data_IF_951080537700
#
_entry.id   IF_951080537700
#
_cell.length_a   1.000
_cell.length_b   1.000
_cell.length_c   1.000
_cell.angle_alpha   90.00
_cell.angle_beta   90.00
_cell.angle_gamma   90.00
#
_symmetry.space_group_name_H-M   'P 1'
#
loop_
_entity.id
_entity.type
_entity.pdbx_description
1 polymer ?
#
# COMPACT_ATOMS: atom_id res chain seq x y z
N UNK A 1 23.68 27.82 14.48
CA UNK A 1 23.59 26.27 13.86
C UNK A 1 22.10 26.26 12.92
N UNK A 2 22.73 25.52 11.81
CA UNK A 2 21.69 25.39 10.64
C UNK A 2 20.52 24.94 10.81
N UNK A 3 19.43 25.70 10.60
CA UNK A 3 17.68 24.70 10.83
C UNK A 3 18.18 24.59 9.31
N UNK A 4 18.09 23.29 9.34
CA UNK A 4 18.14 22.55 7.72
C UNK A 4 16.19 22.07 7.93
N UNK A 5 15.51 22.96 7.39
CA UNK A 5 13.88 22.73 7.16
C UNK A 5 13.90 22.31 5.71
N UNK A 6 13.77 21.09 5.48
CA UNK A 6 13.26 20.08 4.51
C UNK A 6 11.71 20.63 4.88
N UNK A 7 11.27 21.06 4.37
CA UNK A 7 9.30 21.09 4.18
C UNK A 7 9.12 20.02 3.64
N UNK A 8 8.98 18.51 4.21
CA UNK A 8 8.35 17.30 3.73
C UNK A 8 7.11 17.93 3.22
N UNK A 9 5.75 17.76 2.20
CA UNK A 9 4.86 17.71 2.46
C UNK A 9 4.12 16.38 3.01
N UNK A 10 3.13 16.86 4.34
CA UNK A 10 2.66 15.45 4.69
C UNK A 10 2.33 14.21 3.82
N UNK A 11 2.26 14.45 2.50
CA UNK A 11 1.64 13.49 1.31
C UNK A 11 2.40 14.06 0.21
N UNK A 12 2.70 12.75 -1.05
CA UNK A 12 2.94 12.58 -2.57
C UNK A 12 2.26 12.34 -3.22
N UNK A 13 2.16 12.14 -4.78
CA UNK A 13 1.37 11.28 -5.28
C UNK A 13 2.29 10.47 -5.97
N UNK A 14 1.88 9.35 -7.06
CA UNK A 14 2.85 8.37 -7.66
C UNK A 14 1.57 7.76 -8.72
N UNK A 15 1.80 7.56 -9.47
CA UNK A 15 0.99 6.78 -10.78
C UNK A 15 1.07 5.49 -10.05
N UNK A 16 0.10 4.97 -9.91
CA UNK A 16 -0.20 2.94 -9.89
C UNK A 16 -0.77 2.40 -11.21
N UNK A 17 -0.38 1.48 -11.72
CA UNK A 17 -0.28 0.67 -12.68
C UNK A 17 -1.19 -0.65 -12.25
N UNK A 18 -2.51 -0.12 -11.67
CA UNK A 18 -3.48 -1.20 -11.66
C UNK A 18 -4.00 -2.03 -12.60
N UNK A 19 -3.34 -3.72 -12.07
CA UNK A 19 -3.56 -4.76 -13.03
C UNK A 19 -5.45 -4.87 -13.43
N UNK A 20 -5.69 -5.41 -14.69
CA UNK A 20 -7.18 -5.92 -15.17
C UNK A 20 -6.99 -7.08 -15.78
N UNK A 21 -8.18 -8.28 -15.39
CA UNK A 21 -7.98 -9.25 -15.98
C UNK A 21 -8.53 -9.13 -17.26
N UNK A 22 -7.66 -9.80 -18.58
CA UNK A 22 -7.63 -10.15 -19.42
C UNK A 22 -7.84 -8.72 -20.38
N UNK A 23 -6.52 -7.87 -19.78
CA UNK A 23 -6.89 -6.24 -20.61
C UNK A 23 -5.18 -5.37 -19.86
N UNK A 24 -5.12 -4.09 -20.55
CA UNK A 24 -4.11 -3.47 -20.21
C UNK A 24 -4.44 -2.97 -18.87
N UNK A 25 -3.03 -2.75 -17.91
CA UNK A 25 -3.14 -1.93 -16.84
C UNK A 25 -3.39 -0.92 -16.76
N UNK A 26 -4.43 -0.42 -15.59
CA UNK A 26 -4.93 1.06 -15.93
C UNK A 26 -4.05 2.10 -14.76
N UNK A 27 -3.54 2.72 -15.62
CA UNK A 27 -2.82 3.99 -14.73
C UNK A 27 -3.73 4.43 -13.89
N UNK A 28 -3.44 4.79 -12.44
CA UNK A 28 -4.66 5.82 -11.62
C UNK A 28 -3.48 6.28 -10.69
N UNK A 29 -3.35 7.82 -10.77
CA UNK A 29 -2.99 8.21 -9.59
C UNK A 29 -3.10 7.95 -8.05
N UNK A 30 -2.30 8.11 -7.36
CA UNK A 30 -3.25 7.84 -6.21
C UNK A 30 -2.07 9.11 -5.25
N UNK A 31 -2.74 9.38 -4.15
CA UNK A 31 -2.28 9.78 -3.05
C UNK A 31 -1.28 9.35 -1.88
N UNK A 32 -0.09 9.53 -1.35
CA UNK A 32 0.10 8.61 -0.33
C UNK A 32 0.76 9.76 0.68
N UNK A 33 1.08 9.02 1.95
CA UNK A 33 1.34 9.44 2.99
C UNK A 33 3.08 9.42 3.07
N UNK A 34 4.06 10.79 3.53
CA UNK A 34 4.79 10.48 3.48
C UNK A 34 5.22 9.91 4.72
N UNK A 35 6.20 9.17 5.07
CA UNK A 35 6.59 8.65 6.36
C UNK A 35 8.55 8.35 6.21
N UNK A 36 9.24 9.27 7.65
CA UNK A 36 10.11 9.11 7.64
C UNK A 36 10.90 7.32 7.45
N UNK A 37 12.17 7.67 7.34
CA UNK A 37 13.07 6.35 7.28
C UNK A 37 12.71 5.53 8.74
N UNK A 38 12.78 5.82 9.66
CA UNK A 38 12.36 5.17 10.77
C UNK A 38 10.64 4.87 10.57
N UNK A 39 10.07 5.95 10.64
CA UNK A 39 8.55 5.24 10.51
C UNK A 39 8.24 4.43 9.50
N UNK A 40 8.80 4.31 8.50
CA UNK A 40 8.97 3.36 7.47
C UNK A 40 9.20 2.21 7.71
N UNK A 41 10.33 2.30 8.52
CA UNK A 41 10.51 0.53 9.25
C UNK A 41 9.70 -0.24 10.11
N UNK A 42 9.52 1.06 10.87
CA UNK A 42 8.23 0.79 11.75
C UNK A 42 6.85 -0.24 11.27
N UNK A 43 6.37 0.88 10.01
CA UNK A 43 5.31 0.30 9.36
C UNK A 43 5.35 -0.91 8.85
N UNK A 44 6.27 -1.36 8.22
CA UNK A 44 7.17 -3.03 7.79
C UNK A 44 7.38 -3.68 8.85
N UNK A 45 7.64 -3.44 9.75
CA UNK A 45 7.95 -4.42 10.97
C UNK A 45 6.17 -4.85 11.28
N UNK A 46 5.54 -3.99 11.58
CA UNK A 46 3.97 -4.23 11.82
C UNK A 46 3.46 -5.31 10.30
N UNK A 47 3.52 -4.65 9.63
CA UNK A 47 2.99 -5.42 8.26
C UNK A 47 3.71 -7.33 8.57
N UNK A 48 5.24 -7.01 8.78
CA UNK A 48 5.58 -8.40 8.76
C UNK A 48 4.83 -9.20 9.69
N UNK A 49 5.16 -8.86 11.40
CA UNK A 49 4.40 -9.40 12.08
C UNK A 49 2.89 -10.25 11.79
N UNK A 50 1.99 -9.04 11.61
CA UNK A 50 0.35 -9.34 11.07
C UNK A 50 0.31 -10.86 9.84
N UNK A 51 1.46 -10.61 9.19
CA UNK A 51 1.91 -11.84 7.99
C UNK A 51 2.15 -12.83 8.89
N UNK A 52 3.40 -12.93 9.87
CA UNK A 52 3.86 -14.10 10.69
C UNK A 52 3.18 -14.43 10.74
N UNK A 53 1.82 -13.81 12.42
CA UNK A 53 0.54 -14.49 13.02
C UNK A 53 -0.34 -14.81 12.15
N UNK A 54 -0.66 -14.16 11.04
CA UNK A 54 -1.59 -15.34 10.13
C UNK A 54 -1.15 -16.12 9.96
N UNK A 55 0.21 -16.25 8.97
CA UNK A 55 1.09 -17.53 8.66
C UNK A 55 1.34 -19.05 9.81
N UNK A 56 1.02 -18.36 11.04
CA UNK A 56 0.83 -19.45 12.18
C UNK A 56 -0.36 -19.92 12.29
N UNK A 57 -1.49 -19.48 11.94
CA UNK A 57 -2.85 -20.14 11.55
C UNK A 57 -3.27 -21.26 10.33
N UNK A 58 -2.27 -21.22 9.16
CA UNK A 58 -2.78 -21.81 8.35
C UNK A 58 -3.36 -22.85 8.57
N UNK A 59 -3.08 -23.83 9.43
CA UNK A 59 -3.37 -25.33 9.11
C UNK A 59 -5.07 -25.37 10.50
N UNK A 60 -5.18 -24.64 10.42
CA UNK A 60 -6.42 -24.03 11.40
C UNK A 60 -7.30 -23.52 11.10
N UNK A 61 -7.45 -22.84 9.59
CA UNK A 61 -8.11 -21.81 9.26
C UNK A 61 -8.76 -23.04 7.97
N UNK A 62 -9.71 -22.79 7.33
CA UNK A 62 -9.92 -23.14 5.66
C UNK A 62 -9.15 -22.12 4.71
N UNK A 63 -9.25 -22.46 3.88
CA UNK A 63 -8.80 -21.91 2.37
C UNK A 63 -9.67 -20.06 2.34
N UNK A 64 -10.92 -20.33 2.67
CA UNK A 64 -11.44 -18.96 2.22
C UNK A 64 -11.21 -17.98 3.59
N UNK A 65 -11.22 -18.72 4.99
CA UNK A 65 -11.60 -18.18 6.37
C UNK A 65 -9.69 -17.25 5.65
N UNK A 66 -8.96 -18.31 5.20
CA UNK A 66 -7.36 -17.79 5.41
C UNK A 66 -7.51 -16.41 4.64
N UNK A 67 -8.03 -16.55 3.01
CA UNK A 67 -7.79 -15.75 1.93
C UNK A 67 -8.82 -14.46 2.65
N UNK A 68 -9.56 -14.53 3.35
CA UNK A 68 -10.57 -13.29 4.20
C UNK A 68 -9.61 -12.31 5.03
N UNK A 69 -8.61 -13.37 5.87
CA UNK A 69 -7.96 -12.70 6.63
C UNK A 69 -6.95 -12.34 6.28
N UNK A 70 -6.00 -12.45 5.07
CA UNK A 70 -5.36 -12.08 4.40
C UNK A 70 -5.69 -10.76 3.53
N UNK A 71 -7.05 -10.50 2.70
CA UNK A 71 -7.69 -9.59 2.77
C UNK A 71 -7.83 -8.33 3.26
N UNK A 72 -7.94 -8.84 5.01
CA UNK A 72 -7.98 -7.74 6.08
C UNK A 72 -6.60 -7.01 6.04
N UNK A 73 -5.71 -8.07 5.96
CA UNK A 73 -4.64 -6.86 6.42
C UNK A 73 -3.71 -6.57 5.51
N UNK A 74 -4.34 -6.59 4.29
CA UNK A 74 -3.88 -5.71 2.98
C UNK A 74 -4.57 -4.73 2.76
N UNK A 75 -6.44 -4.93 3.27
CA UNK A 75 -6.91 -3.60 3.32
C UNK A 75 -6.71 -2.34 4.52
N UNK A 76 -5.72 -3.15 5.68
CA UNK A 76 -5.18 -2.33 6.73
C UNK A 76 -4.09 -1.65 5.87
N UNK A 77 -3.36 -2.21 5.16
CA UNK A 77 -1.62 -1.86 4.94
C UNK A 77 -1.92 -0.72 3.38
N UNK A 78 -3.12 -0.49 2.92
CA UNK A 78 -3.66 0.91 1.73
C UNK A 78 -3.83 1.46 2.79
N UNK A 79 -4.78 0.73 3.67
CA UNK A 79 -5.29 2.32 4.71
C UNK A 79 -4.13 2.90 4.91
N UNK A 80 -2.89 2.58 5.57
CA UNK A 80 -1.72 3.18 6.36
C UNK A 80 -0.95 3.74 5.32
N UNK A 81 -0.99 3.92 4.28
CA UNK A 81 -0.26 4.35 3.63
C UNK A 81 -1.32 5.63 2.47
N UNK A 82 -2.03 5.29 1.74
CA UNK A 82 -3.10 6.03 1.13
C UNK A 82 -3.87 6.68 1.47
N UNK A 83 -3.72 8.43 1.41
CA UNK A 83 -4.91 9.26 1.38
C UNK A 83 -5.69 9.91 0.53
N UNK A 84 -5.57 9.96 -0.50
CA UNK A 84 -6.39 10.11 -1.52
C UNK A 84 -5.96 9.09 -3.01
N UNK A 85 -7.02 8.74 -4.12
CA UNK A 85 -6.70 8.39 -5.34
C UNK A 85 -7.18 8.90 -6.00
N UNK A 86 -7.13 8.49 -7.82
CA UNK A 86 -7.96 8.88 -8.95
C UNK A 86 -8.86 8.11 -9.31
N UNK A 87 -9.39 7.82 -8.75
CA UNK A 87 -10.82 6.59 -9.07
C UNK A 87 -11.98 7.54 -8.57
N UNK A 88 -12.83 7.14 -9.66
CA UNK A 88 -14.49 8.00 -8.89
C UNK A 88 -14.82 7.51 -7.85
N UNK A 89 -14.85 6.65 -7.35
CA UNK A 89 -15.23 6.49 -6.42
C UNK A 89 -14.57 6.98 -4.90
N UNK A 90 -15.13 7.15 -3.57
CA UNK A 90 -14.67 7.76 -2.74
C UNK A 90 -13.60 6.88 -1.93
N UNK A 91 -12.36 7.61 -0.87
CA UNK A 91 -12.01 6.35 -0.67
C UNK A 91 -12.00 6.18 0.50
N UNK A 92 -12.59 5.06 0.85
CA UNK A 92 -13.79 4.41 1.89
C UNK A 92 -13.17 3.04 2.49
N UNK A 93 -13.39 2.45 3.81
CA UNK A 93 -12.73 1.07 3.92
C UNK A 93 -13.17 -0.49 2.87
N UNK A 94 -14.96 -0.14 2.50
CA UNK A 94 -15.70 -0.45 1.49
C UNK A 94 -14.91 -0.55 0.29
N UNK A 95 -14.76 0.46 -0.40
CA UNK A 95 -14.31 0.99 -1.57
C UNK A 95 -12.93 0.12 -1.79
N UNK A 96 -11.61 -0.02 -0.71
CA UNK A 96 -10.39 -0.35 -0.17
C UNK A 96 -10.78 -1.72 -0.48
N UNK A 97 -11.36 -2.48 0.29
CA UNK A 97 -12.04 -3.74 0.57
C UNK A 97 -12.04 -4.48 -0.96
N UNK A 98 -13.43 -3.84 -1.56
CA UNK A 98 -13.63 -3.94 -2.91
C UNK A 98 -12.23 -3.95 -3.90
N UNK A 99 -11.24 -2.84 -3.79
CA UNK A 99 -9.75 -2.77 -4.57
C UNK A 99 -9.14 -3.66 -4.58
N UNK A 100 -9.33 -4.03 -3.48
CA UNK A 100 -8.20 -5.26 -2.85
C UNK A 100 -8.43 -6.85 -3.18
N UNK A 101 -9.85 -6.96 -2.86
CA UNK A 101 -10.63 -8.24 -3.43
C UNK A 101 -10.52 -8.20 -4.97
N UNK A 102 -10.59 -7.35 -5.31
CA UNK A 102 -11.01 -7.17 -7.29
C UNK A 102 -10.11 -8.18 -8.04
N UNK A 103 -8.20 -8.01 -7.53
CA UNK A 103 -7.57 -8.84 -8.34
C UNK A 103 -6.59 -8.80 -6.97
N UNK A 104 -5.75 -10.32 -6.99
CA UNK A 104 -4.82 -10.82 -6.02
C UNK A 104 -3.50 -9.82 -5.99
N UNK A 105 -2.87 -9.21 -7.10
CA UNK A 105 -2.21 -8.87 -7.32
C UNK A 105 -2.35 -7.15 -7.22
N UNK A 106 -3.56 -6.47 -7.38
CA UNK A 106 -3.47 -5.38 -6.78
C UNK A 106 -2.81 -4.24 -6.07
N UNK A 107 -3.52 -5.13 -4.84
CA UNK A 107 -2.53 -4.49 -3.30
C UNK A 107 -1.30 -4.84 -3.64
N UNK A 108 -0.19 -5.19 -3.89
CA UNK A 108 1.09 -5.66 -4.56
C UNK A 108 1.64 -4.68 -4.95
N UNK A 109 0.51 -4.28 -6.45
CA UNK A 109 0.55 -2.98 -6.89
C UNK A 109 1.05 -1.51 -6.20
N UNK A 110 -0.31 -1.31 -5.36
CA UNK A 110 -0.35 0.00 -4.97
C UNK A 110 1.13 0.30 -4.13
N UNK A 111 1.51 -1.19 -2.96
CA UNK A 111 2.31 -1.02 -2.00
C UNK A 111 4.09 -0.89 -3.00
N UNK A 112 3.77 -1.21 -4.05
CA UNK A 112 5.23 -1.44 -4.70
C UNK A 112 5.43 0.06 -5.55
N UNK A 113 4.55 0.36 -5.78
CA UNK A 113 4.34 1.73 -6.15
C UNK A 113 4.82 2.99 -4.63
N UNK A 114 4.35 2.65 -3.62
CA UNK A 114 4.54 3.44 -2.41
C UNK A 114 5.86 3.31 -2.07
N UNK A 115 6.54 2.28 -2.47
CA UNK A 115 7.80 1.87 -2.01
C UNK A 115 8.63 2.51 -2.51
N UNK A 116 8.47 2.16 -4.22
CA UNK A 116 9.56 3.07 -5.11
C UNK A 116 9.38 4.29 -5.06
N UNK A 117 8.69 5.11 -5.02
CA UNK A 117 8.84 6.78 -4.51
C UNK A 117 10.03 6.76 -3.63
N UNK A 118 9.96 6.01 -2.44
CA UNK A 118 10.98 6.52 -1.51
C UNK A 118 12.59 5.88 -2.36
N UNK A 119 12.38 4.66 -2.90
CA UNK A 119 13.57 4.57 -3.90
C UNK A 119 14.04 5.38 -4.78
N UNK A 120 12.97 5.95 -5.69
CA UNK A 120 13.21 6.79 -6.64
C UNK A 120 13.73 8.16 -5.77
N UNK A 121 13.62 8.92 -5.11
CA UNK A 121 13.76 10.08 -4.28
C UNK A 121 15.05 9.56 -3.47
N UNK A 122 15.84 8.26 -3.54
CA UNK A 122 17.47 8.11 -3.43
C UNK A 122 18.29 8.36 -4.67
N UNK A 123 17.54 8.56 -5.68
CA UNK A 123 17.86 7.83 -7.08
C UNK A 123 17.99 9.58 -7.84
N UNK A 124 17.59 10.33 -7.12
CA UNK A 124 17.84 12.42 -7.48
C UNK A 124 19.34 12.13 -7.95
N UNK A 125 20.34 11.60 -8.18
CA UNK A 125 21.57 11.69 -8.56
C UNK A 125 21.09 11.51 -10.18
N UNK A 126 20.82 11.84 -11.08
CA UNK A 126 21.17 11.74 -12.51
C UNK A 126 21.16 13.30 -13.09
#
# INVERSE_FOLDING_TARGET
MAKFKLIQNPTFKADVMIPRVGGDPMKVPFEFKYLDRTELAALYADWEDRHKALGLKIEDMDLKEFTAAQIDIQVGQIKSVVVGWGFDEKLTDENIRILVSSIASTPSAVLAAYSEAFSQARLGNS
#
